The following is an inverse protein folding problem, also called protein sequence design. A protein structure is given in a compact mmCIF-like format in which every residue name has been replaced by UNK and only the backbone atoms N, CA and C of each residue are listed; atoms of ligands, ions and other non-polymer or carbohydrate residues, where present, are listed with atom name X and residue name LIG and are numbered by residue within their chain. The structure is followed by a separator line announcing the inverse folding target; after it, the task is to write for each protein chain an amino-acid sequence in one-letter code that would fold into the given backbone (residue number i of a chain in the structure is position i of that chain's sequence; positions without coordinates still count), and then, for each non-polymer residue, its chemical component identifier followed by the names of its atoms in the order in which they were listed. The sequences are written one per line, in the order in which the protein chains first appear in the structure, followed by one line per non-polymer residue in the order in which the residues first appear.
data_IF_554827953140
#
_entry.id   IF_554827953140
#
_cell.length_a   1.000
_cell.length_b   1.000
_cell.length_c   1.000
_cell.angle_alpha   90.00
_cell.angle_beta   90.00
_cell.angle_gamma   90.00
#
_symmetry.space_group_name_H-M   'P 1'
#
loop_
_entity.id
_entity.type
_entity.pdbx_description
1 polymer ?
#
# COMPACT_ATOMS: atom_id res chain seq x y z
N UNK A 1 -0.06 16.05 -3.92
CA UNK A 1 -1.14 16.28 -3.44
C UNK A 1 -1.25 15.73 -2.29
N UNK A 2 -2.14 15.77 -0.99
CA UNK A 2 -2.19 15.04 0.05
C UNK A 2 -3.39 14.16 0.47
N UNK A 3 -2.99 12.93 0.54
CA UNK A 3 -4.22 12.78 1.12
C UNK A 3 -5.42 13.31 2.19
N UNK A 4 -6.54 13.61 1.88
CA UNK A 4 -7.45 14.08 3.70
C UNK A 4 -8.26 12.36 4.06
N UNK A 5 -7.15 11.88 4.91
CA UNK A 5 -7.46 10.69 5.51
C UNK A 5 -9.13 10.79 6.22
N UNK A 6 -9.16 12.29 6.45
CA UNK A 6 -10.29 12.02 7.76
C UNK A 6 -11.72 11.28 7.08
N UNK A 7 -11.81 11.56 5.52
CA UNK A 7 -12.81 10.67 5.21
C UNK A 7 -12.64 9.06 5.09
N UNK A 8 -11.83 8.29 4.85
CA UNK A 8 -11.35 7.42 4.63
C UNK A 8 -11.45 6.13 5.29
N UNK A 9 -12.61 5.59 5.94
CA UNK A 9 -12.66 4.51 6.87
C UNK A 9 -12.83 2.83 6.05
N UNK A 10 -12.54 2.57 4.65
CA UNK A 10 -12.47 1.29 4.20
C UNK A 10 -12.02 1.80 3.14
N UNK A 11 -10.86 0.94 2.58
CA UNK A 11 -9.73 0.45 1.60
C UNK A 11 -10.24 -1.16 1.34
N UNK A 12 -10.18 -0.58 -0.13
CA UNK A 12 -10.17 -2.53 -0.68
C UNK A 12 -8.67 -2.69 -1.35
N UNK A 13 -8.58 -4.12 -0.51
CA UNK A 13 -6.94 -4.09 -1.19
C UNK A 13 -6.85 -5.35 -2.32
N UNK A 14 -6.56 -5.13 -3.83
CA UNK A 14 -6.66 -5.54 -4.60
C UNK A 14 -5.74 -6.47 -5.59
N UNK A 15 -5.30 -7.75 -5.23
CA UNK A 15 -4.45 -8.40 -6.03
C UNK A 15 -4.40 -8.49 -7.25
N UNK A 16 -3.61 -7.47 -8.18
CA UNK A 16 -3.51 -7.92 -9.78
C UNK A 16 -3.54 -9.24 -9.90
N UNK A 17 -2.44 -10.19 -9.14
CA UNK A 17 -2.44 -11.77 -9.86
C UNK A 17 -3.60 -12.70 -9.72
N UNK A 18 -4.30 -11.63 -9.14
CA UNK A 18 -6.07 -12.81 -8.94
C UNK A 18 -6.92 -12.49 -10.01
N UNK A 19 -7.75 -13.82 -10.43
CA UNK A 19 -8.85 -13.23 -10.94
C UNK A 19 -9.89 -11.70 -10.75
N UNK A 20 -9.98 -11.15 -10.96
CA UNK A 20 -10.96 -9.80 -10.73
C UNK A 20 -12.52 -10.16 -11.00
N UNK A 21 -13.13 -9.60 -9.99
CA UNK A 21 -14.54 -9.83 -10.17
C UNK A 21 -15.33 -9.29 -11.60
N UNK A 22 -16.34 -9.78 -11.73
CA UNK A 22 -16.80 -9.44 -13.17
C UNK A 22 -17.62 -8.20 -13.40
N UNK A 23 -17.81 -7.59 -12.24
CA UNK A 23 -18.70 -6.24 -11.70
C UNK A 23 -17.65 -5.54 -10.97
N UNK A 24 -17.25 -4.61 -11.35
CA UNK A 24 -15.98 -3.81 -10.17
C UNK A 24 -17.12 -2.75 -9.71
N UNK A 25 -18.18 -2.64 -10.18
CA UNK A 25 -18.80 -1.65 -9.77
C UNK A 25 -18.94 -1.54 -8.11
N UNK A 26 -19.16 -2.43 -7.42
CA UNK A 26 -18.80 -2.70 -5.70
C UNK A 26 -17.95 -1.95 -5.26
N UNK A 27 -16.59 -1.74 -5.79
CA UNK A 27 -15.67 -0.74 -5.32
C UNK A 27 -16.37 1.09 -5.35
N UNK A 28 -17.49 0.96 -5.79
CA UNK A 28 -17.89 2.36 -5.14
C UNK A 28 -18.27 2.68 -4.10
N UNK A 29 -18.23 1.76 -3.18
CA UNK A 29 -18.87 1.54 -2.04
C UNK A 29 -17.47 1.84 -1.12
N UNK A 30 -15.87 1.82 -1.66
CA UNK A 30 -14.68 2.01 -0.64
C UNK A 30 -14.42 3.10 -0.87
N UNK A 31 -13.72 3.61 0.32
CA UNK A 31 -12.91 5.52 -0.07
C UNK A 31 -11.61 5.03 -0.94
N UNK A 32 -10.98 4.21 -1.04
CA UNK A 32 -9.82 3.84 -1.79
C UNK A 32 -9.69 2.39 -2.12
N UNK A 33 -8.73 2.55 -3.13
CA UNK A 33 -8.05 1.17 -3.53
C UNK A 33 -6.77 0.47 -3.78
N UNK A 34 -6.29 -0.27 -3.37
CA UNK A 34 -4.81 -0.51 -2.78
C UNK A 34 -4.88 -1.39 -3.96
N UNK A 35 -3.78 -1.44 -5.22
CA UNK A 35 -3.56 -2.63 -6.29
C UNK A 35 -2.10 -3.32 -5.83
N UNK A 36 -2.00 -3.94 -5.25
CA UNK A 36 -0.70 -4.71 -4.64
C UNK A 36 -0.98 -6.04 -4.50
N UNK A 37 0.02 -7.15 -4.39
CA UNK A 37 0.25 -8.52 -4.00
C UNK A 37 1.36 -8.58 -3.64
N UNK A 38 1.70 -10.11 -3.35
CA UNK A 38 2.83 -10.56 -3.19
C UNK A 38 3.74 -11.66 -4.44
N UNK A 39 2.50 -12.47 -4.71
CA UNK A 39 3.11 -13.36 -5.62
C UNK A 39 2.40 -13.52 -7.24
N UNK A 40 3.15 -13.49 -8.28
CA UNK A 40 2.29 -13.48 -9.51
C UNK A 40 1.76 -11.96 -10.00
N UNK A 41 2.49 -11.06 -8.82
CA UNK A 41 2.56 -9.35 -9.95
C UNK A 41 3.47 -9.30 -10.68
N UNK A 42 2.83 -8.29 -11.83
CA UNK A 42 3.54 -8.24 -13.01
C UNK A 42 3.43 -6.64 -13.26
N UNK A 43 4.04 -5.85 -13.94
CA UNK A 43 3.96 -4.48 -14.07
C UNK A 43 2.43 -4.47 -15.01
N UNK A 44 2.43 -5.51 -15.94
CA UNK A 44 1.02 -6.10 -16.91
C UNK A 44 0.34 -6.20 -16.38
N UNK A 45 -0.09 -6.87 -15.41
CA UNK A 45 -1.34 -7.16 -14.12
C UNK A 45 -1.62 -6.07 -13.25
N UNK A 46 -0.68 -5.16 -13.17
CA UNK A 46 -0.67 -4.28 -11.97
C UNK A 46 -1.42 -3.53 -12.73
N UNK A 47 -0.81 -2.97 -13.97
CA UNK A 47 -1.59 -1.96 -14.93
C UNK A 47 -2.85 -1.78 -15.69
N UNK A 48 -2.89 -3.50 -15.76
CA UNK A 48 -4.46 -3.98 -16.38
C UNK A 48 -5.76 -3.64 -15.28
N UNK A 49 -5.31 -4.03 -13.75
CA UNK A 49 -5.90 -4.19 -12.74
C UNK A 49 -6.31 -2.73 -12.79
N UNK A 50 -5.07 -1.85 -12.68
CA UNK A 50 -5.37 0.17 -12.05
C UNK A 50 -6.35 0.57 -13.44
N UNK A 51 -6.46 0.09 -14.81
CA UNK A 51 -7.06 0.65 -15.45
C UNK A 51 -8.36 0.36 -15.77
N UNK A 52 -8.59 -1.04 -15.16
CA UNK A 52 -9.97 -1.74 -15.32
C UNK A 52 -11.11 -1.14 -13.91
N UNK A 53 -10.26 -0.60 -13.05
CA UNK A 53 -10.30 -0.38 -11.91
C UNK A 53 -11.17 1.25 -11.80
N UNK A 54 -10.52 1.85 -12.82
CA UNK A 54 -10.39 3.28 -12.78
C UNK A 54 -11.28 3.99 -14.07
N UNK A 55 -11.75 2.99 -14.90
CA UNK A 55 -12.60 2.57 -15.83
C UNK A 55 -14.48 2.14 -15.05
N UNK A 56 -14.18 1.42 -13.93
CA UNK A 56 -15.69 1.12 -13.37
C UNK A 56 -16.29 2.03 -12.08
N UNK A 57 -15.13 2.89 -11.59
CA UNK A 57 -15.40 3.79 -10.34
C UNK A 57 -14.20 4.73 -10.34
N UNK A 58 -14.77 5.92 -9.55
CA UNK A 58 -14.38 7.31 -9.53
C UNK A 58 -13.95 7.00 -8.23
N UNK A 59 -13.10 6.39 -7.34
CA UNK A 59 -12.09 6.12 -6.11
C UNK A 59 -10.53 6.03 -7.11
N UNK A 60 -9.86 7.11 -5.27
CA UNK A 60 -8.48 7.16 -5.74
C UNK A 60 -7.91 5.69 -5.88
N UNK A 61 -6.93 5.21 -6.71
CA UNK A 61 -5.92 3.61 -6.95
C UNK A 61 -4.77 4.10 -6.42
N UNK A 62 -4.17 3.50 -5.44
CA UNK A 62 -2.76 2.98 -5.40
C UNK A 62 -2.18 2.21 -6.18
N UNK A 63 -0.86 2.15 -6.35
CA UNK A 63 -0.14 1.35 -6.54
C UNK A 63 0.88 0.99 -5.38
N UNK A 64 0.69 -0.45 -4.80
CA UNK A 64 1.46 -0.77 -4.00
C UNK A 64 2.69 -1.71 -4.47
N UNK A 65 3.39 -1.20 -4.51
CA UNK A 65 4.71 -2.20 -5.35
C UNK A 65 5.71 -2.98 -4.41
N UNK A 66 5.92 -4.56 -3.98
CA UNK A 66 7.17 -5.29 -3.57
C UNK A 66 7.94 -5.13 -4.69
N UNK A 67 8.32 -4.94 -5.71
CA UNK A 67 9.20 -4.66 -6.33
C UNK A 67 9.68 -3.55 -7.26
N UNK A 68 10.50 -3.16 -7.60
CA UNK A 68 11.15 -2.04 -8.40
C UNK A 68 10.54 -2.48 -9.90
N UNK A 69 10.21 -3.89 -10.30
CA UNK A 69 9.96 -4.35 -11.51
C UNK A 69 8.46 -4.28 -12.23
N UNK A 70 7.59 -4.06 -10.99
CA UNK A 70 6.22 -4.04 -10.98
C UNK A 70 5.60 -2.28 -11.66
N UNK A 71 6.90 -1.76 -11.44
CA UNK A 71 6.80 0.11 -11.52
C UNK A 71 7.26 0.41 -13.05
N UNK A 72 6.18 0.97 -13.84
CA UNK A 72 6.49 1.62 -15.13
C UNK A 72 5.89 3.10 -15.14
N UNK A 73 6.28 3.60 -16.26
CA UNK A 73 5.44 5.48 -16.60
C UNK A 73 3.93 4.98 -16.86
N UNK A 74 3.94 3.68 -17.26
CA UNK A 74 2.62 3.84 -17.38
C UNK A 74 1.60 3.66 -15.96
N UNK A 75 1.86 2.60 -15.12
CA UNK A 75 1.24 2.45 -13.72
C UNK A 75 1.66 3.45 -13.35
N UNK A 76 2.86 4.32 -13.19
CA UNK A 76 2.56 5.41 -12.49
C UNK A 76 1.85 6.92 -12.64
N UNK A 77 1.48 6.73 -14.27
CA UNK A 77 0.45 7.62 -15.01
C UNK A 77 -0.85 7.20 -14.89
N UNK A 78 -1.30 5.81 -14.22
CA UNK A 78 -2.67 5.43 -14.72
C UNK A 78 -2.80 4.98 -13.00
N UNK A 79 -2.36 4.89 -11.77
CA UNK A 79 -2.54 5.17 -10.42
C UNK A 79 -2.18 6.91 -9.93
N UNK A 80 -2.69 6.76 -8.79
CA UNK A 80 -3.21 8.38 -8.40
C UNK A 80 -1.88 8.69 -7.38
N UNK A 81 -1.48 7.61 -6.65
CA UNK A 81 -0.42 7.55 -5.49
C UNK A 81 0.03 6.35 -5.96
N UNK A 82 1.40 6.14 -5.79
CA UNK A 82 2.81 5.09 -5.40
C UNK A 82 2.85 4.42 -3.88
N UNK A 83 2.55 3.63 -3.57
CA UNK A 83 2.53 3.34 -1.98
C UNK A 83 3.84 2.40 -1.71
N UNK A 84 4.45 2.71 -0.94
CA UNK A 84 6.04 2.13 -0.75
C UNK A 84 6.12 1.49 0.65
N UNK A 85 5.78 -0.01 1.36
CA UNK A 85 6.09 -0.11 2.53
C UNK A 85 7.35 -0.04 3.18
N UNK A 86 7.45 0.14 4.47
CA UNK A 86 8.83 -0.37 4.80
C UNK A 86 8.18 -1.18 6.17
N UNK A 87 8.46 -2.55 6.01
CA UNK A 87 8.55 -3.63 6.94
C UNK A 87 9.17 -3.92 7.94
N UNK A 88 8.99 -3.12 9.41
CA UNK A 88 10.19 -2.95 10.65
C UNK A 88 10.05 -4.13 10.97
N UNK A 89 9.37 -5.45 11.13
CA UNK A 89 9.61 -6.88 11.55
C UNK A 89 10.43 -7.46 10.68
N UNK A 90 11.07 -7.37 9.40
CA UNK A 90 11.52 -7.66 8.17
C UNK A 90 12.93 -7.59 7.97
N UNK A 91 13.24 -8.10 6.76
CA UNK A 91 14.53 -7.88 6.37
C UNK A 91 15.23 -6.68 6.18
N UNK A 92 15.09 -5.55 7.07
CA UNK A 92 15.10 -4.23 6.70
C UNK A 92 16.06 -3.89 5.92
N UNK A 93 17.18 -4.48 6.31
CA UNK A 93 18.00 -4.13 5.45
C UNK A 93 18.11 -4.86 3.49
N UNK A 94 17.17 -5.11 2.93
CA UNK A 94 16.77 -6.19 1.93
C UNK A 94 15.69 -4.76 1.43
N UNK A 95 15.21 -4.45 1.98
CA UNK A 95 14.08 -3.77 2.17
C UNK A 95 14.50 -2.16 1.70
N UNK A 96 15.43 -1.39 2.68
CA UNK A 96 15.67 -0.36 2.20
C UNK A 96 16.91 -0.17 1.01
N UNK A 97 17.63 -1.26 1.30
CA UNK A 97 18.76 -1.65 -0.25
C UNK A 97 17.40 -1.27 -1.71
N UNK A 98 16.59 -2.10 -2.00
CA UNK A 98 15.45 -1.94 -3.08
C UNK A 98 14.79 -0.63 -3.21
N UNK A 99 14.67 -0.02 -1.75
CA UNK A 99 13.90 1.57 -1.95
C UNK A 99 15.40 2.34 -2.67
N UNK A 100 16.46 2.18 -2.13
CA UNK A 100 17.70 3.22 -2.77
C UNK A 100 17.98 2.86 -3.59
N UNK A 101 17.40 1.52 -4.25
CA UNK A 101 18.07 0.86 -5.91
C UNK A 101 16.75 1.72 -7.20
N UNK A 102 15.53 1.31 -5.93
CA UNK A 102 14.77 2.07 -7.44
C UNK A 102 14.73 3.42 -7.76
N UNK A 103 14.92 4.29 -6.88
CA UNK A 103 15.44 5.53 -6.81
C UNK A 103 16.71 5.96 -7.41
N UNK A 104 17.69 5.24 -7.34
CA UNK A 104 18.96 5.30 -8.08
C UNK A 104 18.69 4.89 -9.76
N UNK A 105 17.85 3.75 -10.20
CA UNK A 105 18.01 3.25 -11.37
C UNK A 105 16.51 4.17 -12.10
N UNK A 106 15.44 4.86 -11.31
CA UNK A 106 14.86 6.32 -11.67
C UNK A 106 15.64 7.47 -12.51
N UNK A 107 16.46 7.68 -11.21
CA UNK A 107 17.47 8.69 -12.00
C UNK A 107 18.54 8.38 -12.87
N UNK A 108 18.90 7.11 -13.36
CA UNK A 108 19.56 6.91 -13.96
C UNK A 108 18.87 6.73 -15.75
N UNK A 109 18.10 6.34 -15.35
CA UNK A 109 16.72 5.73 -16.68
C UNK A 109 15.38 6.44 -16.80
N UNK A 110 15.67 7.36 -16.39
CA UNK A 110 14.35 8.57 -16.19
C UNK A 110 13.18 7.70 -17.48
N UNK A 111 14.24 7.97 -19.15
CA UNK A 111 13.11 7.05 -19.97
C UNK A 111 12.23 6.10 -20.06
N UNK A 112 12.81 4.89 -18.91
CA UNK A 112 12.28 3.80 -18.89
C UNK A 112 11.37 3.80 -17.73
N UNK A 113 11.47 4.28 -16.81
CA UNK A 113 10.82 4.34 -15.57
C UNK A 113 9.70 5.20 -15.31
N UNK A 114 9.82 6.88 -15.98
CA UNK A 114 9.01 7.64 -15.57
C UNK A 114 8.66 8.07 -17.03
N UNK A 115 8.39 7.56 -18.51
CA UNK A 115 8.09 7.99 -19.56
C UNK A 115 8.83 9.62 -20.01
N UNK A 116 9.89 10.03 -19.58
CA UNK A 116 10.53 11.09 -19.37
C UNK A 116 11.40 10.89 -20.82
N UNK A 117 11.00 11.76 -21.97
CA UNK A 117 11.09 11.80 -23.57
C UNK A 117 12.52 12.98 -23.21
N UNK A 118 13.77 12.90 -23.11
CA UNK A 118 14.72 13.84 -22.89
C UNK A 118 15.61 13.49 -24.36
N UNK A 119 15.41 14.87 -25.09
CA UNK A 119 16.51 15.02 -26.12
C UNK A 119 18.18 14.73 -25.38
N UNK A 120 18.63 14.05 -26.12
CA UNK A 120 19.80 13.76 -25.84
C UNK A 120 20.92 14.76 -25.13
N UNK A 121 21.85 15.20 -24.68
CA UNK A 121 23.54 15.13 -24.73
C UNK A 121 23.48 15.34 -23.24
N UNK A 122 24.55 14.65 -22.37
CA UNK A 122 25.35 14.69 -21.24
C UNK A 122 25.00 14.61 -20.40
N UNK A 123 25.16 16.08 -19.60
CA UNK A 123 25.33 16.42 -18.46
C UNK A 123 23.21 16.77 -17.77
N UNK A 124 22.62 17.13 -19.23
CA UNK A 124 21.57 17.48 -19.42
C UNK A 124 20.46 16.43 -18.91
N UNK A 125 20.84 15.07 -19.64
CA UNK A 125 20.05 13.85 -18.80
C UNK A 125 20.30 13.72 -17.66
N UNK A 126 21.43 13.75 -16.81
CA UNK A 126 21.34 13.52 -15.29
C UNK A 126 20.78 14.72 -14.80
N UNK A 127 20.62 15.94 -15.15
CA UNK A 127 19.79 16.99 -14.63
C UNK A 127 18.42 16.84 -14.59
N UNK A 128 17.86 16.61 -15.79
CA UNK A 128 16.19 16.09 -15.80
C UNK A 128 16.24 14.61 -15.37
N UNK A 129 16.83 14.13 -15.08
CA UNK A 129 16.77 12.48 -14.31
C UNK A 129 15.98 12.49 -13.23
N UNK A 130 17.01 13.23 -12.47
CA UNK A 130 16.69 13.95 -11.06
C UNK A 130 15.30 14.98 -10.64
N UNK A 131 15.25 15.73 -11.87
CA UNK A 131 13.95 16.76 -12.00
C UNK A 131 12.61 15.43 -12.30
N UNK A 132 13.32 14.88 -13.06
CA UNK A 132 11.51 13.84 -13.24
C UNK A 132 11.65 12.69 -11.94
N UNK A 133 12.73 12.06 -10.80
CA UNK A 133 12.14 11.36 -9.77
C UNK A 133 12.00 12.37 -8.58
N UNK A 134 12.40 14.00 -8.53
CA UNK A 134 11.97 15.05 -7.58
C UNK A 134 10.24 14.68 -7.96
N UNK A 135 9.67 14.61 -9.16
CA UNK A 135 8.65 14.79 -9.28
C UNK A 135 7.61 13.55 -9.25
N UNK A 136 8.35 12.78 -9.25
CA UNK A 136 7.51 11.79 -8.61
C UNK A 136 7.87 11.04 -7.58
N UNK A 137 7.95 11.94 -6.58
CA UNK A 137 8.25 11.54 -5.21
C UNK A 137 7.02 12.65 -4.70
N UNK A 138 6.72 13.23 -5.45
CA UNK A 138 5.36 14.08 -5.08
C UNK A 138 4.01 13.23 -4.93
N UNK A 139 4.04 12.17 -5.57
CA UNK A 139 3.10 10.93 -5.22
C UNK A 139 3.65 9.62 -4.82
N UNK A 140 4.55 9.54 -4.16
CA UNK A 140 5.24 8.41 -3.70
C UNK A 140 4.62 8.64 -1.55
N UNK A 141 4.09 7.86 -1.47
CA UNK A 141 3.80 7.48 0.24
C UNK A 141 4.42 6.45 0.63
N UNK A 142 4.89 7.10 1.84
CA UNK A 142 5.62 5.74 2.17
C UNK A 142 4.86 4.95 3.70
N UNK A 143 4.83 3.79 3.89
CA UNK A 143 4.23 3.29 4.38
C UNK A 143 5.23 2.75 5.70
N UNK A 144 5.35 3.26 7.40
CA UNK A 144 5.35 1.84 8.25
C UNK A 144 4.67 0.92 8.17
N UNK A 145 5.75 -0.64 8.25
CA UNK A 145 4.63 -1.56 8.17
C UNK A 145 4.56 -2.65 8.96
N UNK A 146 3.97 -3.25 9.58
CA UNK A 146 4.03 -4.35 10.59
C UNK A 146 3.46 -5.42 10.09
N UNK A 147 3.91 -6.54 9.84
CA UNK A 147 2.99 -7.88 9.42
C UNK A 147 3.38 -8.74 10.34
N UNK A 148 2.06 -9.17 11.25
CA UNK A 148 1.67 -9.64 12.16
C UNK A 148 0.95 -11.19 11.86
N UNK A 149 0.88 -11.85 10.60
CA UNK A 149 0.78 -13.41 10.48
C UNK A 149 2.18 -13.74 9.69
N UNK A 150 2.47 -14.48 10.23
CA UNK A 150 3.92 -15.51 9.85
C UNK A 150 3.65 -16.27 8.30
N UNK A 151 2.29 -16.82 8.46
CA UNK A 151 2.11 -17.81 7.69
C UNK A 151 2.10 -17.05 5.93
N UNK A 152 1.76 -16.05 6.16
CA UNK A 152 1.56 -14.88 5.09
C UNK A 152 2.32 -14.79 3.79
N UNK A 153 1.84 -14.63 2.76
CA UNK A 153 3.05 -14.71 1.32
C UNK A 153 3.46 -13.31 1.72
N UNK A 154 2.96 -12.22 2.49
CA UNK A 154 3.60 -10.41 2.93
C UNK A 154 4.80 -11.02 3.86
N UNK A 155 5.02 -11.92 4.75
CA UNK A 155 5.98 -12.22 5.58
C UNK A 155 6.97 -13.03 5.33
N UNK A 156 6.35 -13.87 4.04
CA UNK A 156 7.80 -15.00 3.44
C UNK A 156 8.16 -13.63 2.32
N UNK A 157 7.97 -12.80 1.58
CA UNK A 157 8.28 -11.89 0.74
C UNK A 157 9.18 -10.45 1.64
N UNK A 158 9.09 -10.36 3.00
CA UNK A 158 9.88 -9.30 3.42
C UNK A 158 10.17 -10.22 4.53
N UNK A 159 11.22 -11.58 4.67
CA UNK A 159 11.68 -12.05 5.78
C UNK A 159 11.21 -11.98 6.75
N UNK A 160 10.26 -12.06 7.29
CA UNK A 160 9.56 -11.44 8.15
C UNK A 160 9.79 -13.32 9.30
N UNK A 161 9.99 -13.00 10.17
CA UNK A 161 10.38 -13.98 11.26
C UNK A 161 10.03 -14.15 12.75
N UNK A 162 9.26 -13.02 12.83
CA UNK A 162 8.62 -13.00 14.54
C UNK A 162 7.79 -12.22 13.96
N UNK A 163 6.21 -12.12 14.45
CA UNK A 163 5.58 -10.84 15.51
C UNK A 163 6.12 -10.01 16.17
N UNK A 164 5.43 -8.66 15.97
CA UNK A 164 5.68 -8.02 17.24
C UNK A 164 4.32 -7.94 18.08
N UNK A 165 5.14 -7.49 19.79
CA UNK A 165 3.96 -7.44 20.67
C UNK A 165 3.42 -6.25 20.83
N UNK A 166 2.04 -5.80 21.26
CA UNK A 166 1.75 -4.20 21.28
C UNK A 166 2.49 -3.30 21.70
N UNK A 167 3.63 -3.80 22.80
CA UNK A 167 4.19 -2.26 22.88
C UNK A 167 5.57 -2.01 21.39
N UNK A 168 5.50 -3.51 21.28
CA UNK A 168 6.43 -3.21 19.75
C UNK A 168 6.00 -2.82 18.59
N UNK A 169 4.54 -2.73 17.95
CA UNK A 169 3.54 -2.44 17.38
C UNK A 169 3.42 -0.56 18.03
N UNK A 170 3.58 -0.52 18.93
CA UNK A 170 3.08 1.10 19.49
C UNK A 170 4.71 1.99 19.34
N UNK A 171 5.64 1.19 19.28
CA UNK A 171 6.86 1.84 18.90
C UNK A 171 7.01 1.85 17.56
N UNK A 172 6.85 1.37 16.84
CA UNK A 172 6.43 1.27 15.53
C UNK A 172 5.73 2.56 15.14
N UNK A 173 4.54 2.37 15.44
CA UNK A 173 3.65 3.30 14.98
C UNK A 173 4.61 4.95 15.70
N UNK A 174 5.00 5.04 17.10
CA UNK A 174 5.68 6.20 17.39
C UNK A 174 6.88 6.66 16.39
N UNK A 175 7.63 5.36 16.14
CA UNK A 175 8.79 5.66 15.03
C UNK A 175 8.43 6.22 13.65
N UNK A 176 7.27 5.97 13.11
CA UNK A 176 6.23 6.50 11.58
C UNK A 176 6.22 8.01 12.05
N UNK A 177 5.31 8.02 13.06
CA UNK A 177 4.81 9.50 13.33
C UNK A 177 5.84 10.27 13.80
N UNK A 178 6.62 9.88 14.61
CA UNK A 178 7.84 11.74 15.07
C UNK A 178 8.87 11.33 14.65
N UNK A 179 9.47 10.02 13.99
CA UNK A 179 10.73 10.20 13.54
C UNK A 179 10.76 10.39 11.92
N UNK A 180 9.81 8.91 11.23
CA UNK A 180 10.08 9.03 10.21
C UNK A 180 9.16 10.06 9.53
N UNK A 181 8.13 10.68 9.74
CA UNK A 181 6.98 11.51 9.28
C UNK A 181 6.63 11.15 7.95
N UNK A 182 6.23 9.26 8.32
CA UNK A 182 5.46 8.58 7.03
C UNK A 182 3.73 9.48 6.76
N UNK A 183 3.18 8.88 6.26
CA UNK A 183 1.78 9.32 6.40
C UNK A 183 1.28 8.72 6.56
N UNK A 184 1.57 7.01 6.11
CA UNK A 184 0.48 5.71 6.78
C UNK A 184 1.32 4.68 7.60
N UNK A 185 0.92 4.04 8.73
CA UNK A 185 0.91 2.94 9.83
C UNK A 185 0.25 1.91 9.09
N UNK A 186 0.50 1.28 8.81
CA UNK A 186 0.08 -0.53 8.15
C UNK A 186 0.28 -1.58 9.43
N UNK A 187 -0.45 -1.52 10.08
CA UNK A 187 -0.73 -3.49 10.81
C UNK A 187 -1.76 -4.29 9.93
N UNK A 188 -0.40 -5.57 9.38
CA UNK A 188 -1.04 -6.03 8.41
C UNK A 188 -0.95 -8.07 9.15
N UNK A 189 -2.79 -8.56 8.99
CA UNK A 189 -2.65 -9.80 9.40
C UNK A 189 -2.50 -10.69 8.28
N UNK A 190 -2.99 -10.19 7.32
CA UNK A 190 -3.12 -10.96 5.77
C UNK A 190 -3.45 -12.27 5.76
N UNK A 191 -5.25 -12.26 5.54
CA UNK A 191 -5.94 -13.22 5.75
C UNK A 191 -6.56 -13.69 7.13
N UNK A 192 -5.63 -13.32 8.27
CA UNK A 192 -6.24 -13.83 9.47
C UNK A 192 -6.81 -12.74 10.14
N UNK A 193 -7.92 -12.74 10.70
CA UNK A 193 -8.65 -11.64 11.45
C UNK A 193 -7.81 -11.74 12.95
N UNK A 194 -7.41 -10.54 13.39
CA UNK A 194 -6.58 -10.76 14.87
C UNK A 194 -6.29 -9.40 15.42
N UNK A 195 -5.85 -9.44 16.67
CA UNK A 195 -4.97 -8.16 16.65
C UNK A 195 -5.82 -6.81 16.77
N UNK A 196 -7.00 -6.71 17.23
CA UNK A 196 -7.34 -4.78 17.76
C UNK A 196 -6.80 -4.72 18.60
N UNK A 197 -6.13 -5.03 19.73
CA UNK A 197 -4.86 -4.66 21.05
C UNK A 197 -3.53 -4.10 20.37
N UNK A 198 -3.61 -4.74 19.08
CA UNK A 198 -1.82 -3.92 17.98
C UNK A 198 -2.46 -3.07 17.50
N UNK A 199 -3.70 -2.33 17.19
CA UNK A 199 -4.61 -0.94 16.46
C UNK A 199 -4.69 -0.23 17.50
N UNK A 200 -5.09 -0.45 19.15
CA UNK A 200 -5.33 -0.01 20.52
C UNK A 200 -3.55 0.73 20.88
N UNK A 201 -2.74 -0.29 20.93
CA UNK A 201 -1.48 0.43 20.72
C UNK A 201 -0.84 1.30 20.31
N UNK A 202 -1.08 1.19 19.11
CA UNK A 202 -0.54 2.01 17.84
C UNK A 202 -1.47 3.49 17.67
N UNK A 203 -2.60 3.55 17.89
CA UNK A 203 -3.32 4.13 17.81
C UNK A 203 -3.41 5.38 19.18
N UNK A 204 -2.59 5.07 19.86
CA UNK A 204 -2.23 5.79 21.33
C UNK A 204 -0.85 6.86 20.72
N UNK A 205 -0.42 6.78 19.62
CA UNK A 205 0.87 7.67 19.31
C UNK A 205 0.93 8.44 17.62
N UNK A 206 -0.69 7.90 17.08
CA UNK A 206 -0.38 8.48 16.33
C UNK A 206 -1.44 9.81 16.19
N UNK A 207 -1.12 11.08 15.77
CA UNK A 207 -2.00 11.79 15.43
C UNK A 207 -2.69 12.51 13.86
N UNK A 208 -1.31 12.63 12.70
CA UNK A 208 -1.06 13.11 11.50
C UNK A 208 -0.62 11.87 10.61
N UNK A 209 -0.54 10.51 11.18
CA UNK A 209 -0.20 9.32 10.37
C UNK A 209 -1.88 8.61 10.04
N UNK A 210 -1.65 8.41 9.40
CA UNK A 210 -3.27 7.49 8.87
C UNK A 210 -2.74 6.03 9.66
N UNK A 211 -3.93 5.42 10.57
CA UNK A 211 -3.67 4.26 11.19
C UNK A 211 -4.62 2.93 10.32
N UNK A 212 -3.84 2.17 9.54
CA UNK A 212 -4.66 1.17 8.46
C UNK A 212 -4.42 0.00 8.92
N UNK A 213 -5.59 -0.85 9.45
CA UNK A 213 -5.80 -2.35 9.59
C UNK A 213 -5.92 -3.10 8.64
N UNK A 214 -5.29 -4.66 7.72
CA UNK A 214 -5.62 -5.14 6.83
C UNK A 214 -5.36 -6.66 8.01
N UNK A 215 -6.53 -7.46 7.67
CA UNK A 215 -6.30 -9.09 7.93
C UNK A 215 -7.99 -9.70 8.17
N UNK A 216 -8.32 -10.28 7.24
CA UNK A 216 -9.08 -11.49 7.25
C UNK A 216 -10.73 -11.04 7.71
N UNK A 217 -11.03 -9.36 7.44
CA UNK A 217 -12.53 -8.77 7.61
C UNK A 217 -13.14 -9.28 6.47
N UNK A 218 -14.31 -9.82 7.50
CA UNK A 218 -15.57 -10.89 6.35
C UNK A 218 -16.60 -10.07 7.03
N UNK A 219 -16.86 -9.16 7.98
CA UNK A 219 -18.09 -8.52 8.52
C UNK A 219 -18.63 -7.15 9.01
N UNK A 220 -19.22 -6.37 8.75
CA UNK A 220 -19.51 -4.75 9.63
C UNK A 220 -19.16 -4.89 11.54
N UNK A 221 -19.14 -6.25 11.83
CA UNK A 221 -18.78 -6.31 13.39
C UNK A 221 -16.98 -6.38 13.27
N UNK A 222 -16.68 -6.85 12.22
CA UNK A 222 -15.26 -6.73 12.32
C UNK A 222 -14.62 -5.67 11.73
N UNK A 223 -15.14 -4.91 11.08
CA UNK A 223 -14.85 -3.79 10.64
C UNK A 223 -15.06 -2.85 11.51
N UNK A 224 -16.40 -2.63 12.61
CA UNK A 224 -16.78 -1.95 13.62
C UNK A 224 -15.74 -1.54 14.70
N UNK A 225 -15.12 -3.54 15.08
CA UNK A 225 -14.09 -3.53 16.49
C UNK A 225 -13.36 -2.73 16.04
N UNK A 226 -12.12 -3.09 15.26
CA UNK A 226 -11.17 -2.73 13.85
C UNK A 226 -10.98 -1.16 14.22
N UNK A 227 -11.98 -0.03 13.66
CA UNK A 227 -12.37 1.62 13.76
C UNK A 227 -12.63 2.04 15.26
N UNK A 228 -13.26 0.95 16.21
CA UNK A 228 -13.12 1.40 17.30
C UNK A 228 -12.36 1.16 18.35
N UNK A 229 -11.09 0.38 17.80
CA UNK A 229 -10.18 0.50 18.53
C UNK A 229 -9.33 0.96 18.14
N UNK A 230 -9.68 1.98 16.91
CA UNK A 230 -8.39 3.45 16.79
C UNK A 230 -8.15 2.95 15.30
N UNK A 231 -8.18 2.28 14.38
CA UNK A 231 -7.68 2.70 12.99
C UNK A 231 -8.78 3.71 12.41
N UNK A 232 -7.96 3.90 11.41
CA UNK A 232 -8.55 5.15 10.63
C UNK A 232 -9.39 4.85 9.79
N UNK A 233 -8.66 3.17 9.25
CA UNK A 233 -9.86 2.74 8.05
C UNK A 233 -8.63 1.21 8.07
N UNK A 234 -10.20 0.12 7.54
CA UNK A 234 -9.60 -1.17 7.38
C UNK A 234 -9.48 -1.42 5.88
N UNK A 235 -8.83 -2.70 6.09
CA UNK A 235 -8.11 -3.01 4.09
C UNK A 235 -8.74 -4.15 4.38
N UNK A 236 -9.33 -4.18 2.88
CA UNK A 236 -10.42 -5.68 2.70
C UNK A 236 -9.93 -6.25 1.47
N UNK A 237 -9.23 -7.34 1.24
CA UNK A 237 -8.82 -8.20 -0.06
C UNK A 237 -9.83 -9.26 -0.63
N UNK A 238 -9.36 -10.59 0.50
CA UNK A 238 -10.45 -11.69 0.44
C UNK A 238 -11.35 -11.65 -0.11
N UNK A 239 -12.41 -11.11 0.62
CA UNK A 239 -14.10 -10.78 0.58
C UNK A 239 -14.07 -10.15 -1.05
N UNK A 240 -13.65 -9.18 -1.17
CA UNK A 240 -13.63 -8.75 -2.19
C UNK A 240 -13.11 -9.67 -3.73
N UNK A 241 -12.49 -10.46 -3.89
CA UNK A 241 -12.18 -11.49 -4.72
C UNK A 241 -12.89 -12.67 -4.97
N UNK A 242 -13.01 -13.55 -3.66
CA UNK A 242 -13.60 -14.35 -2.83
C UNK A 242 -15.42 -14.50 -3.06
N UNK A 243 -16.23 -13.86 -2.65
CA UNK A 243 -17.56 -13.11 -2.22
C UNK A 243 -17.65 -11.64 -2.58
N UNK A 244 -18.27 -10.73 -3.31
CA UNK A 244 -18.40 -9.36 -3.37
C UNK A 244 -19.75 -9.42 -3.15
N UNK A 245 -20.49 -9.93 -2.52
CA UNK A 245 -21.70 -10.28 -1.57
C UNK A 245 -21.40 -9.96 -0.04
N UNK A 246 -20.26 -10.37 0.27
CA UNK A 246 -19.70 -10.87 1.69
C UNK A 246 -18.97 -9.54 1.71
N UNK A 247 -18.25 -8.73 0.64
CA UNK A 247 -17.64 -7.89 0.87
C UNK A 247 -18.44 -6.07 0.86
N UNK A 248 -19.23 -6.39 0.46
CA UNK A 248 -20.29 -5.37 0.86
C UNK A 248 -21.06 -5.09 2.63
N UNK A 249 -20.85 -6.49 3.21
CA UNK A 249 -21.03 -6.56 4.13
C UNK A 249 -20.15 -6.28 5.27
N UNK A 250 -18.87 -5.99 4.64
CA UNK A 250 -17.43 -4.98 5.14
C UNK A 250 -17.68 -3.54 5.50
N UNK A 251 -18.65 -2.83 4.83
CA UNK A 251 -18.59 -1.80 4.20
C UNK A 251 -18.94 -0.57 6.19
N UNK A 252 -18.49 -0.27 6.50
CA UNK A 252 -18.85 0.43 8.15
C UNK A 252 -20.01 1.13 7.71
#
# INVERSE_FOLDING_TARGET
MSIDWSGVSHVTKVDPAEDLPADLSVLGHTDLVIVGGSDGVTEANSLDAIERIAESCDVPVFQEPYSASHVSSDTIDAADFLSIPAVYNGDRANFVAKHVEFFAEAGKKPEELLGASIPVVGDLIASKGREAVADLTENVLAEGYVVQNLDSKAAAESGVDRTYSPDEVAGAALATESFYDFPIFYVEYSGTYGGPEDVEAAAQYLEDTALLYGGGIQSHEQTTEILDAGADAVVVGDCFHDDPAQFLDTIP
#
